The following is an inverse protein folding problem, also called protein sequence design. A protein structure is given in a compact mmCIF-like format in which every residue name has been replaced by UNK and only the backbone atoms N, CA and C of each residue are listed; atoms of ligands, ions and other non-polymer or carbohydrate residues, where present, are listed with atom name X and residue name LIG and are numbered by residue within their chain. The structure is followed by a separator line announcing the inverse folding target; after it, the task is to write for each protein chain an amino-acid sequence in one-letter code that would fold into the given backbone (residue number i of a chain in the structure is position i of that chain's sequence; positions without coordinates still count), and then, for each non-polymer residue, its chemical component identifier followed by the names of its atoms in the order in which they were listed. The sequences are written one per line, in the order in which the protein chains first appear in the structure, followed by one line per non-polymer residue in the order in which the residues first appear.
data_IF_945258148913
#
_entry.id   IF_945258148913
#
_cell.length_a   1.000
_cell.length_b   1.000
_cell.length_c   1.000
_cell.angle_alpha   90.00
_cell.angle_beta   90.00
_cell.angle_gamma   90.00
#
_symmetry.space_group_name_H-M   'P 1'
#
loop_
_entity.id
_entity.type
_entity.pdbx_description
1 polymer ?
#
# COMPACT_ATOMS: atom_id res chain seq x y z
N UNK A 1 -0.02 -6.49 36.99
CA UNK A 1 -0.77 -7.08 35.26
C UNK A 1 0.20 -7.51 34.33
N UNK A 2 0.41 -8.75 34.77
CA UNK A 2 1.72 -9.53 33.56
C UNK A 2 1.18 -9.27 32.07
N UNK A 3 2.57 -9.38 31.66
CA UNK A 3 2.60 -9.47 30.26
C UNK A 3 1.33 -9.93 29.29
N UNK A 4 0.67 -9.70 28.72
CA UNK A 4 -0.42 -10.66 27.79
C UNK A 4 0.36 -11.22 26.27
N UNK A 5 -0.08 -12.58 26.16
CA UNK A 5 0.41 -13.13 25.05
C UNK A 5 -0.53 -13.57 24.48
N UNK A 6 -0.94 -13.45 23.14
CA UNK A 6 -2.37 -13.43 22.06
C UNK A 6 -1.65 -14.65 20.93
N UNK A 7 -2.37 -15.36 21.25
CA UNK A 7 -2.13 -17.01 19.86
C UNK A 7 -2.85 -16.87 18.35
N UNK A 8 -2.20 -16.34 17.69
CA UNK A 8 -3.44 -16.63 16.56
C UNK A 8 -3.01 -17.97 15.81
N UNK A 9 -3.86 -19.11 15.60
CA UNK A 9 -3.55 -20.13 14.88
C UNK A 9 -4.34 -20.54 13.71
N UNK A 10 -3.72 -21.30 12.67
CA UNK A 10 -4.56 -21.19 11.35
C UNK A 10 -3.95 -22.68 10.72
N UNK A 11 -4.95 -23.73 10.72
CA UNK A 11 -4.50 -25.14 10.30
C UNK A 11 -5.09 -24.86 8.93
N UNK A 12 -4.08 -26.16 8.35
CA UNK A 12 -4.20 -26.03 6.88
C UNK A 12 -5.57 -27.01 6.24
N UNK A 13 -6.21 -27.75 6.98
CA UNK A 13 -7.58 -28.40 6.51
C UNK A 13 -8.65 -27.52 7.80
N UNK A 14 -8.51 -27.26 9.01
CA UNK A 14 -9.50 -26.42 9.83
C UNK A 14 -9.68 -25.12 9.66
N UNK A 15 -8.92 -24.50 9.00
CA UNK A 15 -8.56 -22.90 8.61
C UNK A 15 -8.57 -22.02 9.57
N UNK A 16 -9.14 -21.16 10.62
CA UNK A 16 -9.19 -20.27 11.25
C UNK A 16 -9.26 -20.69 13.12
N UNK A 17 -8.58 -21.44 13.22
CA UNK A 17 -8.93 -22.33 14.53
C UNK A 17 -8.59 -21.51 15.68
N UNK A 18 -8.48 -20.25 15.63
CA UNK A 18 -8.67 -18.93 16.87
C UNK A 18 -9.65 -18.34 16.54
N UNK A 19 -10.10 -18.30 15.40
CA UNK A 19 -11.67 -17.48 15.19
C UNK A 19 -12.72 -17.92 16.23
N UNK A 20 -13.07 -16.80 16.95
CA UNK A 20 -14.07 -16.57 17.80
C UNK A 20 -13.80 -17.57 19.19
N UNK A 21 -12.55 -17.27 19.49
CA UNK A 21 -11.74 -18.36 20.84
C UNK A 21 -11.70 -17.02 21.85
N UNK A 22 -11.77 -15.73 21.28
CA UNK A 22 -11.89 -14.52 22.50
C UNK A 22 -13.03 -13.95 22.95
N UNK A 23 -13.80 -14.89 22.84
CA UNK A 23 -15.34 -14.35 23.13
C UNK A 23 -15.92 -15.11 24.06
N UNK A 24 -17.15 -14.38 24.92
CA UNK A 24 -17.52 -14.92 26.09
C UNK A 24 -18.13 -16.21 25.96
N UNK A 25 -18.37 -16.72 24.69
CA UNK A 25 -19.06 -18.04 24.76
C UNK A 25 -17.39 -19.03 25.08
N UNK A 26 -16.71 -18.41 24.72
CA UNK A 26 -15.29 -19.67 24.57
C UNK A 26 -14.83 -19.07 26.24
N UNK A 27 -14.37 -18.72 26.65
CA UNK A 27 -13.61 -18.03 27.76
C UNK A 27 -14.45 -17.89 28.64
N UNK A 28 -16.37 -17.45 28.54
CA UNK A 28 -16.60 -16.78 29.72
C UNK A 28 -16.37 -15.19 30.06
N UNK A 29 -16.71 -14.80 31.41
CA UNK A 29 -15.99 -13.69 31.72
C UNK A 29 -14.51 -13.00 31.41
N UNK A 30 -13.58 -13.91 31.02
CA UNK A 30 -12.35 -13.41 30.89
C UNK A 30 -12.08 -13.51 29.22
N UNK A 31 -12.76 -13.23 28.52
CA UNK A 31 -12.52 -12.45 26.94
C UNK A 31 -12.11 -11.29 27.03
N UNK A 32 -11.76 -10.57 26.41
CA UNK A 32 -10.82 -9.32 26.01
C UNK A 32 -11.66 -8.87 24.55
N UNK A 33 -11.99 -7.27 24.92
CA UNK A 33 -12.77 -6.77 23.31
C UNK A 33 -11.29 -6.40 22.30
N UNK A 34 -11.69 -6.56 20.90
CA UNK A 34 -10.30 -6.37 20.41
C UNK A 34 -9.29 -7.38 19.89
N UNK A 35 -10.01 -8.86 20.74
CA UNK A 35 -9.05 -10.12 20.65
C UNK A 35 -9.89 -11.20 20.33
N UNK A 36 -11.27 -11.39 19.63
CA UNK A 36 -12.02 -11.75 19.73
C UNK A 36 -11.55 -13.45 19.17
N UNK A 37 -10.76 -12.89 18.03
CA UNK A 37 -10.36 -14.19 16.67
C UNK A 37 -8.48 -14.80 16.89
N UNK A 38 -8.66 -14.59 18.90
CA UNK A 38 -7.32 -14.92 19.13
C UNK A 38 -7.12 -15.59 20.60
N UNK A 39 -6.45 -16.33 20.66
CA UNK A 39 -6.59 -17.47 22.06
C UNK A 39 -5.50 -16.36 23.00
N UNK A 40 -6.07 -16.55 24.42
CA UNK A 40 -5.61 -15.92 25.76
C UNK A 40 -4.33 -17.04 25.78
N UNK A 41 -3.01 -16.54 25.86
CA UNK A 41 -1.82 -17.74 26.29
C UNK A 41 -1.22 -16.83 27.56
N UNK A 42 -0.86 -17.69 28.66
CA UNK A 42 -0.92 -17.73 30.21
C UNK A 42 0.60 -17.64 30.06
N UNK A 43 2.02 -18.42 29.36
CA UNK A 43 3.03 -19.18 29.21
C UNK A 43 3.16 -19.70 27.97
N UNK A 44 4.38 -19.40 27.73
CA UNK A 44 5.69 -19.64 26.89
C UNK A 44 6.57 -19.92 27.21
N UNK A 45 7.03 -20.90 26.75
CA UNK A 45 8.15 -21.77 27.18
C UNK A 45 8.54 -21.64 26.12
N UNK A 46 9.85 -21.58 25.16
CA UNK A 46 11.13 -21.61 24.14
C UNK A 46 12.03 -21.87 24.49
N UNK A 47 12.79 -23.55 24.51
CA UNK A 47 13.96 -23.40 24.82
C UNK A 47 14.98 -24.15 23.77
N UNK A 48 16.15 -23.17 23.68
CA UNK A 48 17.04 -23.05 22.43
C UNK A 48 18.66 -23.12 23.18
N UNK A 49 19.17 -24.41 22.91
CA UNK A 49 20.41 -25.20 23.11
C UNK A 49 21.25 -25.22 22.44
N UNK A 50 22.32 -24.41 22.63
CA UNK A 50 23.89 -24.71 21.96
C UNK A 50 24.41 -25.87 22.25
N UNK A 51 24.80 -26.51 21.40
CA UNK A 51 25.31 -27.93 21.22
C UNK A 51 27.04 -27.52 20.92
N UNK A 52 27.60 -26.25 20.58
CA UNK A 52 28.80 -26.06 20.58
C UNK A 52 29.15 -26.58 18.55
N UNK A 53 27.96 -27.75 18.12
CA UNK A 53 28.42 -27.86 16.73
C UNK A 53 27.20 -27.11 16.06
N UNK A 54 26.16 -26.27 16.78
CA UNK A 54 24.90 -25.49 16.22
C UNK A 54 23.80 -25.03 17.40
N UNK A 55 22.96 -24.58 16.93
CA UNK A 55 21.49 -24.26 17.73
C UNK A 55 20.73 -25.77 17.54
N UNK A 56 20.63 -26.13 18.82
CA UNK A 56 19.42 -27.12 19.19
C UNK A 56 18.04 -26.15 19.60
N UNK A 57 17.03 -26.28 18.24
CA UNK A 57 15.78 -25.64 18.92
C UNK A 57 15.10 -27.05 19.11
N UNK A 58 14.55 -26.94 20.31
CA UNK A 58 13.26 -27.39 20.99
C UNK A 58 12.43 -27.07 20.46
N UNK A 59 10.84 -28.01 20.73
CA UNK A 59 9.95 -27.62 20.27
C UNK A 59 9.18 -26.49 21.46
N UNK A 60 8.33 -25.55 21.08
CA UNK A 60 7.75 -24.80 22.03
C UNK A 60 6.57 -25.23 22.95
N UNK A 61 6.27 -24.97 24.71
CA UNK A 61 6.01 -25.19 24.87
C UNK A 61 5.05 -24.15 25.90
N UNK A 62 3.37 -24.31 25.47
CA UNK A 62 2.52 -23.07 25.73
C UNK A 62 1.56 -23.34 26.16
N UNK A 63 0.92 -22.73 27.31
CA UNK A 63 -0.10 -23.13 28.48
C UNK A 63 -1.69 -21.83 27.98
N UNK A 64 -2.44 -22.30 27.90
CA UNK A 64 -3.46 -21.81 27.78
C UNK A 64 -5.34 -22.09 28.22
N UNK A 65 -6.11 -21.69 28.78
CA UNK A 65 -7.35 -21.98 29.26
C UNK A 65 -7.87 -23.39 28.74
N UNK A 66 -8.62 -24.25 28.98
CA UNK A 66 -9.87 -24.49 27.81
C UNK A 66 -10.80 -23.83 27.50
N UNK A 67 -10.83 -23.97 25.93
CA UNK A 67 -11.37 -22.76 25.12
C UNK A 67 -12.28 -23.83 24.40
N UNK A 68 -12.52 -22.79 23.31
CA UNK A 68 -13.20 -23.31 22.22
C UNK A 68 -11.96 -23.80 20.86
N UNK A 69 -11.06 -23.47 21.28
CA UNK A 69 -9.91 -24.27 20.41
C UNK A 69 -9.42 -25.52 20.96
N UNK A 70 -9.79 -25.48 22.27
CA UNK A 70 -9.31 -27.30 22.35
C UNK A 70 -9.65 -28.21 21.42
N UNK A 71 -11.52 -28.76 21.21
CA UNK A 71 -11.29 -29.60 20.43
C UNK A 71 -10.80 -29.86 19.04
N UNK A 72 -10.84 -28.29 18.37
CA UNK A 72 -9.82 -28.00 17.36
C UNK A 72 -8.52 -28.71 17.21
N UNK A 73 -7.73 -28.16 18.18
CA UNK A 73 -6.28 -28.70 18.71
C UNK A 73 -6.14 -30.32 18.97
N UNK A 74 -7.04 -30.80 19.58
CA UNK A 74 -7.42 -32.55 18.98
C UNK A 74 -7.64 -33.27 18.39
N UNK A 75 -8.31 -32.19 17.48
CA UNK A 75 -8.32 -32.94 15.96
C UNK A 75 -6.98 -32.51 15.15
N UNK A 76 -6.85 -31.40 14.94
CA UNK A 76 -5.35 -31.00 14.58
C UNK A 76 -4.22 -32.45 15.14
N UNK A 77 -3.63 -32.59 15.97
CA UNK A 77 -2.93 -33.67 17.08
C UNK A 77 -3.53 -35.21 15.91
N UNK A 78 -4.75 -35.32 15.82
CA UNK A 78 -5.32 -36.79 15.64
C UNK A 78 -4.88 -36.54 13.88
N UNK A 79 -5.04 -35.57 13.00
CA UNK A 79 -4.74 -35.80 12.13
C UNK A 79 -3.26 -35.50 11.33
N UNK A 80 -2.72 -35.49 12.65
CA UNK A 80 -1.12 -34.74 12.09
C UNK A 80 -1.00 -33.32 10.90
N UNK A 81 -2.44 -32.15 11.57
CA UNK A 81 -2.39 -31.70 10.63
C UNK A 81 -1.35 -30.00 10.93
N UNK A 82 -0.72 -29.79 9.73
CA UNK A 82 0.10 -28.59 9.94
C UNK A 82 -0.67 -27.16 10.13
N UNK A 83 -0.12 -26.64 11.32
CA UNK A 83 -0.35 -25.59 11.38
C UNK A 83 0.45 -24.25 11.03
N UNK A 84 -0.19 -22.87 11.71
CA UNK A 84 0.44 -22.07 11.48
C UNK A 84 0.28 -20.98 12.47
N UNK A 85 1.03 -20.89 13.35
CA UNK A 85 0.90 -20.08 14.46
C UNK A 85 1.42 -18.92 14.69
N UNK A 86 0.65 -17.79 15.24
CA UNK A 86 1.51 -16.06 15.53
C UNK A 86 1.56 -16.26 16.98
N UNK A 87 2.42 -15.73 17.91
CA UNK A 87 2.29 -14.86 19.03
C UNK A 87 2.58 -14.13 18.89
N UNK A 88 1.73 -13.08 19.65
CA UNK A 88 1.43 -11.38 19.76
C UNK A 88 1.99 -11.23 21.08
N UNK A 89 3.19 -10.29 21.56
CA UNK A 89 3.42 -9.85 22.87
C UNK A 89 3.02 -8.50 22.99
N UNK A 90 2.17 -8.60 24.16
CA UNK A 90 1.63 -6.92 24.35
C UNK A 90 2.71 -7.09 25.98
N UNK A 91 3.11 -5.26 26.04
CA UNK A 91 3.31 -4.31 26.70
C UNK A 91 2.33 -2.91 26.87
N UNK A 92 2.76 -2.76 28.70
CA UNK A 92 2.66 -1.42 28.37
C UNK A 92 3.78 -0.33 27.84
N UNK A 93 3.44 0.68 27.29
CA UNK A 93 4.47 1.39 27.03
C UNK A 93 4.66 2.66 27.65
N UNK A 94 5.95 3.71 27.66
CA UNK A 94 5.60 4.61 28.35
C UNK A 94 4.35 5.62 28.59
N UNK A 95 3.52 5.72 27.81
CA UNK A 95 2.38 6.68 27.49
C UNK A 95 1.19 5.39 28.29
N UNK A 96 1.40 4.50 29.27
CA UNK A 96 0.26 3.71 29.91
C UNK A 96 -0.48 3.28 28.69
N UNK A 97 -0.32 2.96 27.40
CA UNK A 97 -0.82 2.36 26.34
C UNK A 97 -0.56 1.18 25.94
N UNK A 98 -1.51 -0.07 25.82
CA UNK A 98 -0.78 -1.28 25.31
C UNK A 98 0.10 -1.82 23.75
N UNK A 99 0.91 -1.58 23.48
CA UNK A 99 1.35 -1.78 22.15
C UNK A 99 2.21 -3.39 21.87
N UNK A 100 1.78 -3.42 20.76
CA UNK A 100 2.84 -5.20 20.40
C UNK A 100 4.13 -4.65 20.50
N UNK A 101 5.04 -5.53 21.01
CA UNK A 101 6.09 -5.78 21.12
C UNK A 101 7.13 -6.46 20.48
N UNK A 102 6.87 -7.24 20.73
CA UNK A 102 7.48 -8.94 20.09
C UNK A 102 6.75 -9.63 19.35
N UNK A 103 6.95 -10.59 18.71
CA UNK A 103 6.16 -10.94 17.56
C UNK A 103 6.83 -12.45 17.73
N UNK A 104 6.41 -14.03 17.71
CA UNK A 104 6.91 -15.51 16.96
C UNK A 104 5.80 -15.39 16.29
N UNK A 105 6.46 -15.99 15.08
CA UNK A 105 5.43 -17.34 14.02
C UNK A 105 6.65 -18.36 14.10
N UNK A 106 5.75 -19.52 14.05
CA UNK A 106 5.85 -20.71 14.02
C UNK A 106 5.22 -21.16 12.70
N UNK A 107 5.98 -21.67 11.21
CA UNK A 107 5.53 -22.31 10.40
C UNK A 107 6.17 -23.76 10.18
N UNK A 108 4.81 -24.48 9.76
CA UNK A 108 4.99 -25.99 9.90
C UNK A 108 4.93 -26.74 10.95
N UNK A 109 3.96 -26.12 11.99
CA UNK A 109 4.10 -26.39 13.40
C UNK A 109 2.98 -27.74 13.52
N UNK A 110 3.36 -28.91 14.25
CA UNK A 110 2.86 -29.82 14.49
C UNK A 110 2.40 -30.21 15.95
N UNK A 111 1.51 -30.54 16.60
CA UNK A 111 1.22 -30.51 17.93
C UNK A 111 1.29 -31.96 18.38
N UNK A 112 2.72 -31.73 19.07
CA UNK A 112 3.59 -33.09 20.11
C UNK A 112 2.86 -33.93 20.73
N UNK A 113 2.45 -32.83 21.81
CA UNK A 113 1.33 -33.04 23.22
C UNK A 113 0.36 -31.96 23.68
N UNK A 114 -0.72 -32.68 24.08
CA UNK A 114 -1.50 -31.64 24.65
C UNK A 114 -2.06 -32.51 25.81
N UNK A 115 -2.23 -31.79 26.85
CA UNK A 115 -2.05 -32.09 28.50
C UNK A 115 -2.77 -31.49 29.21
N UNK A 116 -4.38 -31.52 29.73
CA UNK A 116 -5.01 -30.59 30.34
C UNK A 116 -5.19 -31.05 31.51
N UNK A 117 -4.90 -29.82 32.59
CA UNK A 117 -4.97 -29.78 33.96
C UNK A 117 -6.40 -29.46 34.94
N UNK A 118 -6.70 -29.68 35.40
CA UNK A 118 -7.90 -29.38 35.90
C UNK A 118 -7.34 -30.04 37.86
N UNK A 119 -7.52 -29.10 37.92
CA UNK A 119 -7.51 -29.17 39.47
C UNK A 119 -8.37 -28.19 40.62
N UNK A 120 -8.98 -28.58 41.61
CA UNK A 120 -9.63 -27.31 42.30
C UNK A 120 -8.92 -26.42 42.76
N UNK A 121 -9.89 -25.25 42.67
CA UNK A 121 -10.17 -24.02 43.32
C UNK A 121 -8.57 -23.60 41.86
N UNK A 122 -8.52 -23.97 40.79
CA UNK A 122 -7.22 -23.10 39.88
C UNK A 122 -8.51 -23.57 38.55
N UNK A 123 -7.42 -22.50 37.28
CA UNK A 123 -8.05 -22.18 36.47
C UNK A 123 -8.01 -23.76 35.38
N UNK A 124 -8.74 -23.97 34.61
CA UNK A 124 -8.67 -25.03 33.80
C UNK A 124 -7.77 -24.79 32.89
N UNK A 125 -6.64 -25.49 32.77
CA UNK A 125 -5.66 -25.11 32.05
C UNK A 125 -5.58 -26.12 30.71
N UNK A 126 -4.86 -25.66 29.99
CA UNK A 126 -3.96 -27.14 28.86
C UNK A 126 -2.37 -26.62 28.20
N UNK A 127 -2.03 -27.22 28.37
CA UNK A 127 -0.53 -27.33 28.00
C UNK A 127 -0.78 -28.01 27.01
N UNK A 128 0.26 -27.31 26.21
CA UNK A 128 0.33 -27.92 24.37
C UNK A 128 1.89 -27.71 23.64
N UNK A 129 2.21 -28.82 23.40
CA UNK A 129 3.72 -28.96 22.83
C UNK A 129 4.02 -28.91 21.45
N UNK A 130 4.64 -28.06 21.18
CA UNK A 130 4.53 -28.26 19.66
C UNK A 130 6.10 -28.26 18.87
N UNK A 131 5.75 -28.70 17.87
CA UNK A 131 7.23 -29.14 17.33
C UNK A 131 7.07 -28.18 15.89
N UNK A 132 8.32 -27.67 15.27
CA UNK A 132 7.98 -26.48 13.87
C UNK A 132 9.61 -26.62 13.36
N UNK A 133 8.88 -26.77 11.72
CA UNK A 133 10.43 -26.39 10.81
C UNK A 133 10.68 -25.51 10.62
N UNK A 134 9.86 -24.16 11.24
CA UNK A 134 10.46 -22.97 10.73
C UNK A 134 10.20 -21.88 12.21
N UNK A 135 10.86 -21.07 12.41
CA UNK A 135 10.89 -19.67 13.64
C UNK A 135 11.52 -18.67 13.01
N UNK A 136 10.36 -17.74 13.57
CA UNK A 136 10.90 -16.53 13.51
C UNK A 136 10.17 -15.53 14.69
N UNK A 137 11.42 -14.88 14.89
CA UNK A 137 11.02 -14.10 16.05
C UNK A 137 11.47 -12.72 16.06
N UNK A 138 10.63 -11.92 16.01
CA UNK A 138 11.11 -9.94 15.75
C UNK A 138 10.62 -9.33 16.70
N UNK A 139 11.53 -8.25 17.11
CA UNK A 139 11.05 -7.32 18.00
C UNK A 139 10.63 -6.33 17.50
N UNK A 140 9.54 -6.25 17.18
CA UNK A 140 8.17 -4.88 16.67
C UNK A 140 8.91 -3.70 16.99
N UNK A 141 9.18 -3.07 18.16
CA UNK A 141 10.26 -1.91 18.11
C UNK A 141 11.06 -1.47 18.03
N UNK A 142 12.22 -2.59 18.01
CA UNK A 142 13.80 -2.09 18.28
C UNK A 142 14.24 -2.74 16.34
N UNK A 143 13.35 -3.21 15.58
CA UNK A 143 13.43 -3.72 14.43
C UNK A 143 14.36 -5.23 14.53
N UNK A 144 14.47 -5.97 15.69
CA UNK A 144 15.75 -6.58 15.17
C UNK A 144 14.82 -7.99 15.10
N UNK A 145 15.91 -9.14 14.21
CA UNK A 145 14.67 -10.46 13.90
C UNK A 145 15.66 -11.09 13.82
N UNK A 146 15.37 -12.51 14.26
CA UNK A 146 16.17 -13.57 14.08
C UNK A 146 15.25 -14.95 13.10
N UNK A 147 15.42 -15.49 12.35
CA UNK A 147 14.54 -16.68 11.77
C UNK A 147 15.26 -18.01 11.48
N UNK A 148 15.02 -18.98 12.02
CA UNK A 148 15.62 -20.04 11.59
C UNK A 148 14.85 -20.88 10.80
N UNK A 149 15.05 -21.93 10.12
CA UNK A 149 14.72 -23.15 9.26
C UNK A 149 15.69 -24.44 9.24
N UNK A 150 14.61 -25.53 10.27
CA UNK A 150 15.24 -26.59 10.29
C UNK A 150 15.29 -28.00 9.67
N UNK A 151 15.10 -27.36 8.29
CA UNK A 151 14.81 -28.01 7.43
C UNK A 151 14.78 -27.37 5.89
N UNK A 152 16.25 -27.31 5.24
CA UNK A 152 15.96 -26.52 4.46
C UNK A 152 15.01 -26.42 2.92
N UNK A 153 15.47 -27.82 2.81
CA UNK A 153 14.70 -28.45 1.80
C UNK A 153 13.21 -28.13 1.49
N UNK A 154 12.55 -27.87 2.64
CA UNK A 154 11.15 -27.89 2.91
C UNK A 154 10.41 -26.52 2.90
N UNK A 155 11.35 -25.47 2.71
CA UNK A 155 10.61 -23.85 2.86
C UNK A 155 9.53 -23.47 1.79
N UNK A 156 9.51 -24.30 0.36
CA UNK A 156 8.46 -23.79 -0.32
C UNK A 156 7.26 -24.55 -0.22
N UNK A 157 7.28 -25.74 1.05
CA UNK A 157 6.40 -26.49 1.11
C UNK A 157 5.39 -26.34 2.61
N UNK A 158 6.00 -25.15 3.23
CA UNK A 158 5.13 -24.63 4.74
C UNK A 158 4.09 -23.90 4.78
N UNK A 159 3.64 -24.88 4.89
CA UNK A 159 1.85 -24.05 5.02
C UNK A 159 1.64 -22.74 5.10
N UNK A 160 1.25 -21.44 4.06
CA UNK A 160 1.19 -20.12 4.51
C UNK A 160 0.18 -19.95 4.31
N UNK A 161 -0.78 -19.73 5.49
CA UNK A 161 -2.32 -19.16 5.59
C UNK A 161 -2.81 -18.09 4.67
N UNK A 162 -3.75 -18.86 3.43
CA UNK A 162 -3.69 -17.43 2.63
C UNK A 162 -4.78 -16.51 3.47
N UNK A 163 -3.16 -15.25 3.45
CA UNK A 163 -4.35 -14.25 4.53
C UNK A 163 -5.57 -13.34 3.28
N UNK A 164 -6.58 -14.29 3.33
CA UNK A 164 -8.31 -13.33 2.72
C UNK A 164 -8.00 -12.13 3.38
N UNK A 165 -7.74 -11.85 4.65
CA UNK A 165 -7.45 -10.13 4.64
C UNK A 165 -6.60 -9.11 4.42
N UNK A 166 -6.00 -9.94 3.53
CA UNK A 166 -5.04 -8.60 2.58
C UNK A 166 -5.27 -8.45 1.09
N UNK A 167 -5.95 -9.24 1.06
CA UNK A 167 -6.37 -9.11 -0.65
C UNK A 167 -7.43 -8.17 -0.49
N UNK A 168 -8.74 -8.35 0.39
CA UNK A 168 -10.01 -7.32 0.79
C UNK A 168 -9.52 -6.44 1.29
N UNK A 169 -8.40 -6.03 1.70
CA UNK A 169 -7.90 -4.79 2.19
C UNK A 169 -6.87 -4.58 1.24
N UNK A 170 -6.28 -5.14 0.48
CA UNK A 170 -5.52 -4.19 -1.19
C UNK A 170 -6.47 -3.55 -1.88
N UNK A 171 -7.57 -4.50 -1.96
CA UNK A 171 -8.48 -4.02 -2.97
C UNK A 171 -9.70 -2.80 -2.34
N UNK A 172 -9.86 -3.13 -0.97
CA UNK A 172 -10.11 -1.79 -0.56
C UNK A 172 -9.25 -0.22 -0.77
N UNK A 173 -8.03 -0.63 -0.30
CA UNK A 173 -6.79 0.49 -0.56
C UNK A 173 -6.48 0.80 -2.43
N UNK A 174 -7.09 -0.20 -3.37
CA UNK A 174 -7.43 0.24 -4.70
C UNK A 174 -8.44 0.95 -5.18
N UNK A 175 -9.30 0.76 -4.63
CA UNK A 175 -10.60 1.15 -4.88
C UNK A 175 -10.91 3.04 -4.84
N UNK A 176 -10.07 3.71 -5.81
CA UNK A 176 -10.82 4.89 -5.86
C UNK A 176 -10.56 5.00 -7.58
N UNK A 177 -11.79 6.54 -7.54
CA UNK A 177 -12.06 7.32 -8.85
C UNK A 177 -10.49 7.34 -9.53
N UNK A 178 -8.92 7.78 -8.98
CA UNK A 178 -8.43 8.10 -9.82
C UNK A 178 -7.42 6.70 -10.04
N UNK A 179 -7.77 4.96 -9.13
CA UNK A 179 -7.54 4.17 -9.85
C UNK A 179 -8.34 3.55 -11.50
N UNK A 180 -9.44 3.73 -11.05
CA UNK A 180 -10.54 3.65 -12.33
C UNK A 180 -9.83 4.51 -13.62
N UNK A 181 -9.68 5.49 -13.24
CA UNK A 181 -9.24 6.47 -14.47
C UNK A 181 -7.86 6.45 -15.26
N UNK A 182 -6.76 5.75 -14.47
CA UNK A 182 -5.66 5.12 -14.92
C UNK A 182 -5.81 3.87 -15.67
N UNK A 183 -6.85 3.00 -14.80
CA UNK A 183 -6.84 1.98 -15.97
C UNK A 183 -7.76 2.26 -17.53
N UNK A 184 -8.42 3.19 -17.27
CA UNK A 184 -9.20 3.65 -18.64
C UNK A 184 -8.23 4.48 -19.47
N UNK A 185 -7.37 5.24 -19.23
CA UNK A 185 -5.97 5.38 -19.83
C UNK A 185 -5.47 4.69 -20.43
N UNK A 186 -4.70 3.31 -19.40
CA UNK A 186 -3.94 2.20 -19.99
C UNK A 186 -5.16 1.73 -20.81
N UNK A 187 -5.85 1.30 -20.77
CA UNK A 187 -7.03 0.62 -21.95
C UNK A 187 -6.81 0.80 -23.21
N UNK A 188 -7.01 2.33 -23.17
CA UNK A 188 -6.49 3.43 -24.72
C UNK A 188 -5.41 3.46 -25.27
N UNK A 189 -3.98 2.95 -24.12
CA UNK A 189 -3.30 3.18 -24.66
C UNK A 189 -2.23 2.10 -25.22
N UNK A 190 -3.18 1.06 -25.19
CA UNK A 190 -2.87 -0.21 -24.74
C UNK A 190 -3.43 -1.09 -26.43
N UNK A 191 -4.57 -0.22 -26.51
CA UNK A 191 -5.86 -0.63 -27.42
C UNK A 191 -6.71 -1.36 -27.05
N UNK A 192 -7.05 -2.25 -25.44
CA UNK A 192 -7.37 -3.10 -25.08
C UNK A 192 -8.26 -2.75 -23.56
N UNK A 193 -9.13 -1.52 -24.11
CA UNK A 193 -10.48 -1.28 -23.46
C UNK A 193 -10.84 -2.24 -22.72
N UNK A 194 -11.76 -3.42 -23.01
CA UNK A 194 -12.39 -4.29 -22.59
C UNK A 194 -11.72 -4.94 -21.16
N UNK A 195 -10.62 -5.88 -21.82
CA UNK A 195 -9.66 -5.92 -20.52
C UNK A 195 -9.26 -5.36 -19.49
N UNK A 196 -9.59 -3.85 -19.60
CA UNK A 196 -9.04 -3.13 -18.55
C UNK A 196 -10.47 -2.66 -17.86
N UNK A 197 -11.80 -2.39 -18.64
CA UNK A 197 -12.47 -2.29 -18.25
C UNK A 197 -13.20 -3.40 -17.05
N UNK A 198 -13.25 -4.82 -17.06
CA UNK A 198 -13.30 -5.81 -16.40
C UNK A 198 -12.40 -6.00 -15.44
N UNK A 199 -11.05 -5.38 -15.16
CA UNK A 199 -10.10 -5.12 -13.94
C UNK A 199 -10.88 -4.15 -13.47
N UNK A 200 -11.47 -3.00 -13.54
CA UNK A 200 -12.15 -1.66 -13.34
C UNK A 200 -13.41 -2.37 -12.40
N UNK A 201 -14.06 -3.07 -12.80
CA UNK A 201 -15.27 -3.82 -12.19
C UNK A 201 -15.30 -5.06 -11.43
N UNK A 202 -14.12 -6.02 -11.25
CA UNK A 202 -13.62 -6.81 -10.36
C UNK A 202 -12.81 -5.82 -9.24
N UNK A 203 -12.48 -4.63 -9.29
CA UNK A 203 -12.23 -3.53 -8.09
C UNK A 203 -13.03 -2.92 -7.52
N UNK A 204 -14.27 -2.83 -8.04
CA UNK A 204 -15.57 -3.09 -7.58
C UNK A 204 -15.77 -0.93 -7.00
N UNK A 205 -16.78 -0.49 -6.83
CA UNK A 205 -16.92 0.66 -6.03
C UNK A 205 -16.80 2.00 -6.17
N UNK A 206 -15.79 2.58 -6.37
CA UNK A 206 -15.62 4.36 -6.80
C UNK A 206 -14.33 4.09 -8.21
N UNK A 207 -13.85 2.98 -8.40
CA UNK A 207 -12.87 2.92 -9.23
C UNK A 207 -13.54 2.61 -10.48
N UNK A 208 -15.03 1.84 -10.59
CA UNK A 208 -15.77 1.87 -11.74
C UNK A 208 -16.58 3.16 -12.19
N UNK A 209 -16.76 3.77 -11.31
CA UNK A 209 -16.84 5.16 -11.35
C UNK A 209 -15.89 6.53 -11.65
N UNK A 210 -14.48 6.04 -11.51
CA UNK A 210 -13.77 7.20 -12.10
C UNK A 210 -13.10 6.20 -13.64
N UNK A 211 -13.47 4.90 -13.76
CA UNK A 211 -12.84 4.80 -15.24
C UNK A 211 -14.05 5.10 -15.90
N UNK A 212 -15.34 5.29 -15.60
CA UNK A 212 -16.99 5.68 -16.42
C UNK A 212 -16.40 7.10 -16.89
N UNK A 213 -15.92 7.99 -15.72
CA UNK A 213 -15.47 9.29 -15.90
C UNK A 213 -15.02 9.75 -17.41
N UNK A 214 -13.70 8.84 -17.77
CA UNK A 214 -13.06 8.59 -18.75
C UNK A 214 -13.45 8.11 -20.00
N UNK A 215 -13.80 7.30 -20.02
CA UNK A 215 -14.76 6.46 -21.48
C UNK A 215 -16.37 6.77 -20.85
N UNK A 216 -16.63 7.65 -21.27
CA UNK A 216 -18.02 8.13 -21.60
C UNK A 216 -18.54 8.23 -22.98
N UNK A 217 -19.52 7.83 -23.32
CA UNK A 217 -19.97 8.24 -24.61
C UNK A 217 -20.65 9.61 -25.69
N UNK A 218 -20.32 10.67 -24.16
CA UNK A 218 -20.09 12.28 -24.08
C UNK A 218 -18.56 12.85 -24.38
N UNK A 219 -17.63 11.58 -24.20
CA UNK A 219 -16.25 11.94 -24.04
C UNK A 219 -15.32 11.32 -24.85
N UNK A 220 -16.27 9.94 -25.41
CA UNK A 220 -15.67 9.75 -26.29
C UNK A 220 -14.59 10.13 -27.66
N UNK A 221 -15.24 11.45 -27.58
CA UNK A 221 -14.78 12.01 -28.83
C UNK A 221 -13.43 13.26 -28.48
N UNK A 222 -13.48 13.29 -27.54
CA UNK A 222 -12.82 14.94 -27.10
C UNK A 222 -11.90 14.92 -25.59
N UNK A 223 -10.56 14.73 -25.61
CA UNK A 223 -10.37 14.97 -24.68
C UNK A 223 -10.40 13.85 -23.33
N UNK A 224 -8.98 13.34 -22.77
CA UNK A 224 -8.02 13.91 -21.77
C UNK A 224 -6.94 12.94 -21.69
N UNK A 225 -5.48 13.06 -22.43
CA UNK A 225 -4.57 12.33 -21.41
C UNK A 225 -3.69 13.15 -20.55
N UNK A 226 -4.66 14.08 -19.35
CA UNK A 226 -4.09 14.88 -18.92
C UNK A 226 -4.10 14.56 -17.59
N UNK A 227 -4.76 13.54 -17.27
CA UNK A 227 -4.90 12.66 -15.66
C UNK A 227 -4.26 12.77 -15.18
N UNK A 228 -2.95 11.77 -15.45
CA UNK A 228 -2.35 10.87 -14.40
C UNK A 228 -1.31 11.20 -13.79
N UNK A 229 -0.65 12.71 -14.59
CA UNK A 229 1.12 12.68 -14.14
C UNK A 229 1.14 13.87 -12.99
N UNK A 230 -0.30 14.01 -12.49
CA UNK A 230 -0.66 15.05 -10.98
C UNK A 230 0.08 14.07 -9.82
N UNK A 231 -0.31 13.22 -9.81
CA UNK A 231 0.09 11.99 -8.63
C UNK A 231 1.66 11.61 -8.29
N UNK A 232 2.47 11.88 -9.02
CA UNK A 232 4.20 11.59 -8.55
C UNK A 232 4.87 12.85 -8.19
N UNK A 233 4.12 13.35 -6.89
CA UNK A 233 4.60 14.29 -6.02
C UNK A 233 5.61 13.79 -4.76
N UNK A 234 6.21 13.00 -4.81
CA UNK A 234 7.12 12.32 -3.98
C UNK A 234 8.10 11.25 -4.28
N UNK A 235 9.01 11.07 -4.87
CA UNK A 235 10.37 10.21 -4.75
C UNK A 235 11.14 10.72 -6.06
N UNK A 236 12.79 10.93 -5.80
CA UNK A 236 14.29 11.05 -6.81
C UNK A 236 13.89 10.29 -7.81
N UNK A 237 14.04 11.30 -9.22
CA UNK A 237 15.00 10.74 -9.99
C UNK A 237 15.21 9.89 -10.99
N UNK A 238 15.04 10.43 -12.16
CA UNK A 238 15.44 9.32 -13.65
C UNK A 238 14.26 8.95 -14.63
N UNK A 239 13.35 9.78 -14.93
CA UNK A 239 12.60 9.26 -16.06
C UNK A 239 11.91 10.54 -16.72
N UNK A 240 13.02 11.52 -17.11
CA UNK A 240 12.63 12.54 -18.34
C UNK A 240 13.11 12.61 -19.20
N UNK A 241 12.86 11.84 -20.17
CA UNK A 241 13.48 11.76 -21.91
C UNK A 241 12.97 11.82 -23.03
N UNK A 242 11.56 10.97 -22.71
CA UNK A 242 10.87 10.58 -23.99
C UNK A 242 9.35 11.05 -23.78
N UNK A 243 9.09 11.92 -24.13
CA UNK A 243 7.52 12.68 -24.49
C UNK A 243 7.56 13.43 -25.25
N UNK A 244 7.72 13.40 -26.68
CA UNK A 244 8.07 14.84 -27.39
C UNK A 244 6.75 14.64 -28.48
N UNK A 245 5.58 13.60 -27.88
CA UNK A 245 5.07 13.55 -28.81
C UNK A 245 3.47 14.07 -28.00
N UNK A 246 2.96 15.35 -29.02
CA UNK A 246 1.42 16.08 -28.38
C UNK A 246 0.27 15.80 -29.64
N UNK A 247 -0.55 15.46 -28.76
CA UNK A 247 -1.76 15.37 -29.98
C UNK A 247 -2.49 16.74 -29.72
N UNK A 248 -2.30 17.27 -30.88
CA UNK A 248 -2.95 18.60 -30.90
C UNK A 248 -3.63 18.71 -31.81
N UNK A 249 -4.63 19.79 -32.04
CA UNK A 249 -5.29 20.55 -33.49
C UNK A 249 -5.09 21.09 -34.23
N UNK A 250 -4.37 21.04 -35.52
CA UNK A 250 -4.09 22.47 -36.33
C UNK A 250 -5.01 22.18 -37.48
N UNK A 251 -5.50 23.81 -37.89
CA UNK A 251 -6.91 24.25 -38.65
C UNK A 251 -7.89 23.21 -38.55
N UNK A 252 -8.54 22.82 -37.06
CA UNK A 252 -9.28 22.05 -36.85
C UNK A 252 -9.27 20.13 -37.30
N UNK A 253 -8.30 19.66 -37.83
CA UNK A 253 -7.74 18.43 -38.10
C UNK A 253 -6.57 17.77 -36.95
N UNK A 254 -7.00 16.57 -36.74
CA UNK A 254 -6.49 15.94 -35.30
C UNK A 254 -4.94 15.80 -35.92
N UNK A 255 -3.77 15.76 -35.84
CA UNK A 255 -2.71 15.83 -35.89
C UNK A 255 -1.86 16.02 -34.74
N UNK A 256 -0.66 14.45 -34.80
CA UNK A 256 0.68 14.30 -33.89
C UNK A 256 1.49 15.09 -34.72
N UNK A 257 2.06 15.80 -33.20
CA UNK A 257 3.03 16.84 -33.10
C UNK A 257 4.30 15.95 -32.37
N UNK A 258 5.27 15.85 -33.50
CA UNK A 258 6.77 15.78 -32.85
C UNK A 258 7.74 16.84 -33.16
N UNK A 259 8.55 16.79 -31.80
CA UNK A 259 9.41 18.05 -31.46
C UNK A 259 9.30 19.00 -30.65
N UNK A 260 8.63 18.65 -29.61
CA UNK A 260 8.29 19.87 -28.77
C UNK A 260 9.50 20.21 -27.61
N UNK A 261 9.67 21.10 -27.83
CA UNK A 261 10.90 21.48 -26.96
C UNK A 261 10.18 21.54 -25.06
N UNK A 262 10.04 21.41 -24.72
CA UNK A 262 9.78 21.39 -22.91
C UNK A 262 10.61 22.16 -22.57
N UNK A 263 10.72 23.63 -21.96
CA UNK A 263 11.52 24.28 -20.98
C UNK A 263 10.89 24.40 -19.94
N UNK A 264 11.24 23.70 -18.98
CA UNK A 264 10.83 23.28 -17.36
C UNK A 264 11.20 24.71 -16.31
N UNK A 265 10.08 25.93 -16.63
CA UNK A 265 9.98 26.57 -15.42
C UNK A 265 10.46 26.08 -14.15
N UNK A 266 11.38 26.21 -13.38
CA UNK A 266 11.27 25.81 -11.70
C UNK A 266 11.20 26.81 -11.28
N UNK A 267 10.17 26.63 -10.37
CA UNK A 267 9.72 27.79 -9.47
C UNK A 267 9.80 27.64 -8.02
N UNK A 268 11.27 28.03 -7.92
CA UNK A 268 11.28 28.21 -6.51
C UNK A 268 10.74 28.76 -5.48
N UNK A 269 9.67 28.92 -4.62
CA UNK A 269 9.35 29.12 -3.63
C UNK A 269 10.25 29.85 -2.48
N UNK A 270 10.54 31.30 -2.79
CA UNK A 270 11.37 31.79 -2.13
C UNK A 270 11.06 32.66 -0.15
N UNK A 271 11.74 32.79 0.62
CA UNK A 271 10.94 33.02 1.86
C UNK A 271 10.37 34.60 2.01
N UNK A 272 9.26 34.88 2.21
CA UNK A 272 8.77 35.57 2.64
C UNK A 272 9.28 37.07 2.37
N UNK A 273 10.79 37.24 3.01
CA UNK A 273 11.68 38.40 3.52
C UNK A 273 12.07 38.65 2.30
N UNK A 274 12.71 37.73 1.50
CA UNK A 274 13.49 37.82 0.16
C UNK A 274 12.35 38.03 -0.67
N UNK A 275 11.50 38.00 -0.79
CA UNK A 275 10.00 37.86 -1.96
C UNK A 275 9.79 39.48 -1.62
N UNK A 276 10.00 40.05 -0.51
CA UNK A 276 9.58 41.66 -0.31
C UNK A 276 10.59 42.49 -1.06
N UNK A 277 12.13 42.04 -0.48
CA UNK A 277 13.14 42.67 -1.06
C UNK A 277 12.98 43.01 -2.43
N UNK A 278 13.22 41.45 -3.18
CA UNK A 278 12.95 41.30 -4.58
C UNK A 278 11.81 42.10 -5.48
N UNK A 279 10.77 42.37 -4.25
CA UNK A 279 9.37 43.06 -5.31
C UNK A 279 9.82 44.84 -5.26
N UNK A 280 11.13 44.94 -4.00
CA UNK A 280 11.21 46.45 -3.80
C UNK A 280 11.86 46.76 -5.25
N UNK A 281 12.81 46.13 -4.92
CA UNK A 281 13.97 45.67 -6.28
C UNK A 281 13.55 45.88 -8.28
N UNK A 282 12.64 45.21 -8.15
CA UNK A 282 11.67 45.00 -9.32
C UNK A 282 11.06 46.35 -9.66
N UNK A 283 10.24 46.71 -8.65
CA UNK A 283 9.48 47.52 -9.26
C UNK A 283 10.21 48.85 -9.10
N UNK A 284 11.91 49.09 -8.44
CA UNK A 284 12.70 50.19 -8.55
C UNK A 284 13.55 50.12 -9.93
N UNK A 285 13.51 49.08 -10.51
CA UNK A 285 14.72 49.09 -11.67
C UNK A 285 14.18 48.49 -12.90
N UNK A 286 13.49 47.06 -12.81
CA UNK A 286 13.48 46.76 -13.83
C UNK A 286 11.68 46.71 -14.87
N UNK A 287 10.94 47.04 -13.29
CA UNK A 287 9.43 47.55 -13.99
C UNK A 287 9.65 48.73 -14.58
N UNK A 288 10.31 49.70 -14.19
CA UNK A 288 10.40 51.33 -14.95
C UNK A 288 11.19 51.15 -16.21
N UNK A 289 11.79 50.19 -16.22
CA UNK A 289 12.70 49.98 -17.83
C UNK A 289 11.69 49.43 -18.57
N UNK A 290 10.71 47.98 -17.82
CA UNK A 290 9.75 47.55 -18.60
C UNK A 290 8.58 48.17 -19.68
N UNK A 291 8.03 49.49 -18.40
CA UNK A 291 7.24 50.16 -19.08
C UNK A 291 7.81 51.50 -19.97
N UNK A 292 9.09 51.59 -20.02
CA UNK A 292 9.56 52.45 -20.93
C UNK A 292 9.24 52.03 -21.87
N UNK A 293 9.76 50.84 -22.01
CA UNK A 293 10.20 49.81 -23.65
C UNK A 293 8.63 49.10 -23.93
N UNK A 294 7.88 49.21 -23.47
CA UNK A 294 6.25 49.38 -23.89
C UNK A 294 5.93 50.49 -24.11
N UNK A 295 5.98 51.34 -23.67
CA UNK A 295 5.59 52.69 -24.91
C UNK A 295 6.60 53.10 -25.81
N UNK A 296 8.12 52.75 -25.76
CA UNK A 296 8.48 52.45 -26.68
C UNK A 296 8.18 51.81 -28.57
N UNK A 297 7.84 50.62 -27.66
CA UNK A 297 7.12 49.45 -28.50
C UNK A 297 5.62 50.07 -29.19
N UNK A 298 5.15 50.91 -28.47
CA UNK A 298 3.11 51.39 -28.91
C UNK A 298 3.43 52.65 -30.29
N UNK A 299 5.13 53.13 -29.80
CA UNK A 299 4.86 54.40 -31.10
C UNK A 299 5.57 53.10 -32.28
N UNK A 300 6.26 52.13 -32.22
CA UNK A 300 6.72 51.18 -33.61
C UNK A 300 5.41 50.66 -33.85
N UNK A 301 4.62 50.55 -33.26
CA UNK A 301 3.11 49.71 -33.59
C UNK A 301 2.15 50.39 -34.46
N UNK A 302 2.28 52.28 -34.12
CA UNK A 302 1.55 53.15 -34.94
C UNK A 302 2.18 53.57 -36.33
N UNK A 303 3.72 53.03 -36.56
CA UNK A 303 4.49 53.61 -37.55
C UNK A 303 4.62 52.44 -38.84
N UNK A 304 3.60 51.04 -38.52
CA UNK A 304 3.93 49.69 -39.01
C UNK A 304 2.47 50.12 -39.74
N UNK A 305 1.26 50.72 -39.19
CA UNK A 305 -0.06 51.30 -39.61
C UNK A 305 -0.38 52.10 -40.41
N UNK A 306 0.47 52.80 -41.32
CA UNK A 306 0.42 53.65 -42.58
C UNK A 306 1.52 53.43 -43.94
N UNK A 307 0.73 52.54 -44.66
CA UNK A 307 0.56 52.85 -45.78
C UNK A 307 0.51 51.49 -46.71
N UNK A 308 -0.37 51.16 -47.48
CA UNK A 308 -0.16 50.12 -48.31
C UNK A 308 0.80 50.26 -49.70
N UNK A 309 1.30 49.46 -50.25
CA UNK A 309 2.33 49.72 -51.66
C UNK A 309 1.55 49.69 -52.07
N UNK A 310 0.90 50.03 -53.40
CA UNK A 310 0.29 50.14 -54.12
C UNK A 310 1.67 49.78 -55.41
N UNK A 311 1.51 48.32 -56.40
CA UNK A 311 2.24 48.38 -57.59
C UNK A 311 1.99 48.91 -58.64
N UNK A 312 2.52 49.21 -59.71
CA UNK A 312 1.55 50.22 -61.07
C UNK A 312 0.86 48.87 -62.15
N UNK A 313 1.00 48.08 -61.41
CA UNK A 313 -0.65 47.11 -62.53
C UNK A 313 -1.45 46.47 -61.75
N UNK A 314 -2.79 47.91 -61.55
CA UNK A 314 -3.41 47.14 -60.79
C UNK A 314 -4.71 45.69 -60.89
N UNK A 315 -4.31 44.90 -60.76
CA UNK A 315 -4.87 43.59 -59.97
C UNK A 315 -4.86 42.75 -58.70
N UNK A 316 -5.83 42.99 -58.75
CA UNK A 316 -5.97 41.97 -57.22
C UNK A 316 -6.35 40.69 -58.03
N UNK A 317 -5.30 39.87 -57.64
CA UNK A 317 -5.60 37.97 -57.49
C UNK A 317 -5.62 37.77 -55.86
N UNK A 318 -7.27 36.98 -55.88
CA UNK A 318 -8.31 36.31 -55.05
C UNK A 318 -7.53 34.82 -55.07
N UNK A 319 -7.28 34.57 -53.93
CA UNK A 319 -7.00 32.62 -53.19
C UNK A 319 -5.66 32.70 -53.26
N UNK A 320 -5.46 31.56 -52.31
CA UNK A 320 -5.64 30.65 -51.16
C UNK A 320 -5.40 30.86 -49.61
#
# INVERSE_FOLDING_TARGET
MSNIVYLTVTGEQQGSISAGCGTSESTGNRWQSGHEDEIFTFSLLNNINNTGLGSQFHGITFCKLIDKSTPLFINSINNNEQLFMGFDFYRINRFGRWEKYYYIQLRGAFLSAIHHQIIENQLDTETITISYEFILCQHLIANTEFSYLALPENYNRLFLPNSKNQTNNRFKTLNSKAIGRLLAAGGVYNGNIEGFRDTAEKLGGDAIKGYDQILNEKTAGIAIATASILLTKRSNVDTYTEINSYLGKLRGQQKLLDGIDTIEIIYIKRPSKDLANLRKEFNKTVRKIFLSNLQNLRSIWKIQRRRPFKNEKGQCSSKL
#
